data_IF_641590478501
#
_entry.id   IF_641590478501
#
_cell.length_a   1.000
_cell.length_b   1.000
_cell.length_c   1.000
_cell.angle_alpha   90.00
_cell.angle_beta   90.00
_cell.angle_gamma   90.00
#
_symmetry.space_group_name_H-M   'P 1'
#
loop_
_entity.id
_entity.type
_entity.pdbx_description
1 polymer ?
#
# COMPACT_ATOMS: atom_id res chain seq x y z
N UNK A 1 -16.75 1.32 10.93
CA UNK A 1 -16.24 2.13 10.41
C UNK A 1 -14.91 2.13 10.64
N UNK A 2 -14.03 2.58 9.89
CA UNK A 2 -12.90 3.34 9.80
C UNK A 2 -12.34 3.95 8.28
N UNK A 3 -11.06 4.73 8.52
CA UNK A 3 -10.70 5.24 7.73
C UNK A 3 -9.62 4.40 6.75
N UNK A 4 -8.91 5.48 6.08
CA UNK A 4 -7.93 4.65 5.08
C UNK A 4 -6.80 3.66 5.63
N UNK A 5 -6.33 4.57 7.24
CA UNK A 5 -5.07 3.82 7.61
C UNK A 5 -5.92 2.24 7.98
N UNK A 6 -7.02 2.17 8.67
CA UNK A 6 -7.64 1.70 9.19
C UNK A 6 -7.91 0.23 8.44
N UNK A 7 -8.73 0.01 6.84
CA UNK A 7 -8.48 -0.08 5.91
C UNK A 7 -6.79 -1.24 5.71
N UNK A 8 -5.96 0.07 5.32
CA UNK A 8 -4.47 -0.62 5.17
C UNK A 8 -3.87 -2.03 5.82
N UNK A 9 -3.95 -1.34 7.47
CA UNK A 9 -4.32 -1.86 8.84
C UNK A 9 -4.37 -3.26 8.85
N UNK A 10 -6.00 -3.26 8.39
CA UNK A 10 -7.27 -4.69 8.49
C UNK A 10 -6.57 -5.31 7.74
N UNK A 11 -5.89 -4.73 6.40
CA UNK A 11 -6.19 -5.87 5.07
C UNK A 11 -4.15 -6.10 5.25
N UNK A 12 -3.39 -5.62 5.68
CA UNK A 12 -2.11 -5.95 6.36
C UNK A 12 -1.98 -7.19 7.20
N UNK A 13 -2.71 -7.59 8.13
CA UNK A 13 -2.48 -8.35 9.15
C UNK A 13 -3.67 -9.33 9.05
N UNK A 14 -4.61 -8.97 8.05
CA UNK A 14 -5.21 -10.13 7.74
C UNK A 14 -4.72 -10.93 6.78
N UNK A 15 -3.87 -10.32 5.82
CA UNK A 15 -3.23 -11.56 5.10
C UNK A 15 -2.28 -11.64 5.48
N UNK A 16 -1.55 -11.68 6.73
CA UNK A 16 -0.62 -11.74 7.56
C UNK A 16 -1.21 -13.48 8.06
N UNK A 17 -2.21 -13.30 8.77
CA UNK A 17 -3.00 -14.46 8.88
C UNK A 17 -2.99 -15.44 8.31
N UNK A 18 -3.47 -15.34 6.70
CA UNK A 18 -3.50 -16.07 5.93
C UNK A 18 -2.14 -16.41 4.83
N UNK A 19 -0.63 -16.24 6.18
CA UNK A 19 0.12 -17.02 5.63
C UNK A 19 1.18 -15.97 4.48
N UNK A 20 1.03 -14.94 3.89
CA UNK A 20 1.31 -14.13 3.48
C UNK A 20 2.34 -13.90 3.76
N UNK A 21 3.82 -13.34 3.40
CA UNK A 21 4.94 -13.26 4.12
C UNK A 21 5.01 -11.96 4.52
N UNK A 22 5.57 -11.08 5.32
CA UNK A 22 5.43 -9.66 5.81
C UNK A 22 6.46 -9.29 4.76
N UNK A 23 8.13 -8.68 4.74
CA UNK A 23 8.49 -8.50 3.54
C UNK A 23 7.93 -8.06 2.31
N UNK A 24 7.02 -8.93 1.66
CA UNK A 24 5.98 -8.61 0.73
C UNK A 24 4.64 -7.95 0.60
N UNK A 25 4.67 -7.19 1.93
CA UNK A 25 3.20 -6.29 2.26
C UNK A 25 4.05 -5.35 3.03
N UNK A 26 3.59 -3.78 2.23
CA UNK A 26 4.27 -2.49 2.94
C UNK A 26 2.44 -1.82 2.93
N UNK A 27 2.59 -1.02 3.92
CA UNK A 27 1.66 -0.05 4.03
C UNK A 27 2.39 1.12 3.80
N UNK A 28 1.82 1.62 2.74
CA UNK A 28 2.17 2.77 2.42
C UNK A 28 1.16 4.10 2.29
N UNK A 29 1.72 4.71 2.59
CA UNK A 29 1.64 6.13 2.61
C UNK A 29 1.52 6.82 1.03
N UNK A 30 0.40 7.46 0.98
CA UNK A 30 0.77 8.14 -0.30
C UNK A 30 0.10 9.82 -0.50
N UNK A 31 0.22 10.51 -1.43
CA UNK A 31 -0.85 11.64 -1.60
C UNK A 31 -1.89 11.40 -3.04
N UNK A 32 -2.64 11.53 -2.61
CA UNK A 32 -4.01 11.48 -3.63
C UNK A 32 -3.64 12.58 -4.36
N UNK A 33 -3.78 12.25 -5.62
CA UNK A 33 -3.23 13.95 -6.40
C UNK A 33 -4.41 15.18 -6.60
N UNK A 34 -5.43 14.34 -7.00
CA UNK A 34 -7.12 15.15 -7.49
C UNK A 34 -7.92 14.65 -6.84
N UNK A 35 -8.39 15.46 -5.36
CA UNK A 35 -7.43 16.47 -5.25
C UNK A 35 -6.50 15.99 -4.20
N UNK A 36 -5.32 16.69 -3.78
CA UNK A 36 -4.75 16.70 -3.01
C UNK A 36 -4.97 16.31 -1.91
N UNK A 37 -4.39 15.13 -1.27
CA UNK A 37 -5.01 14.92 0.36
C UNK A 37 -4.22 13.41 0.64
N UNK A 38 -3.24 13.32 2.06
CA UNK A 38 -2.96 12.15 2.60
C UNK A 38 -4.04 10.97 2.42
N UNK A 39 -3.26 9.84 2.22
CA UNK A 39 -4.13 8.85 2.04
C UNK A 39 -3.28 7.16 2.59
N UNK A 40 -3.62 6.22 2.74
CA UNK A 40 -3.06 5.08 2.80
C UNK A 40 -3.49 3.91 2.28
N UNK A 41 -2.58 3.16 1.27
CA UNK A 41 -2.97 1.78 1.27
C UNK A 41 -2.25 0.91 1.46
N UNK A 42 -2.30 -0.79 1.44
CA UNK A 42 -1.44 -1.30 1.02
C UNK A 42 -1.09 -2.03 0.19
N UNK A 43 0.40 -2.03 -0.04
CA UNK A 43 1.19 -2.60 -1.15
C UNK A 43 1.73 -3.88 -1.36
N UNK A 44 1.89 -4.70 -1.98
CA UNK A 44 1.87 -6.01 -2.30
C UNK A 44 2.70 -6.23 -3.07
N UNK A 45 4.47 -7.20 -3.09
CA UNK A 45 5.17 -7.08 -4.01
C UNK A 45 5.25 -8.61 -3.87
N UNK A 46 4.54 -9.13 -5.70
CA UNK A 46 4.99 -10.50 -5.89
C UNK A 46 6.65 -10.98 -5.53
N UNK A 47 7.42 -9.86 -6.44
CA UNK A 47 8.44 -10.39 -6.83
C UNK A 47 9.40 -9.17 -5.84
N UNK A 48 10.88 -9.26 -5.28
CA UNK A 48 11.46 -8.48 -4.21
C UNK A 48 11.44 -7.51 -5.07
N UNK A 49 11.93 -7.84 -5.81
CA UNK A 49 12.24 -6.16 -7.10
C UNK A 49 11.39 -5.97 -8.22
N UNK A 50 10.04 -5.85 -8.32
CA UNK A 50 8.56 -6.24 -9.06
C UNK A 50 8.16 -5.02 -8.93
N UNK A 51 7.19 -4.48 -9.69
CA UNK A 51 5.99 -3.58 -9.77
C UNK A 51 5.32 -4.34 -8.44
N UNK A 52 4.78 -3.72 -7.69
CA UNK A 52 4.03 -3.85 -6.24
C UNK A 52 2.52 -3.23 -6.92
N UNK A 53 1.20 -4.41 -6.58
CA UNK A 53 0.13 -4.23 -6.63
C UNK A 53 -0.53 -3.47 -5.53
N UNK A 54 -1.33 -2.15 -5.80
CA UNK A 54 -2.26 -1.39 -5.09
C UNK A 54 -3.34 -1.92 -4.27
N UNK A 55 -4.04 -2.32 -3.21
CA UNK A 55 -4.72 -2.46 -2.14
C UNK A 55 -5.76 -1.57 -1.76
N UNK A 56 -6.69 -0.72 -2.35
CA UNK A 56 -6.92 0.33 -2.05
C UNK A 56 -8.44 0.39 -1.51
N UNK A 57 -8.61 1.61 -0.51
CA UNK A 57 -10.10 1.55 -0.22
C UNK A 57 -11.01 2.42 -0.64
N UNK A 58 -10.66 3.31 -1.87
CA UNK A 58 -11.47 3.98 -2.71
C UNK A 58 -11.86 3.42 -3.70
N UNK A 59 -11.01 2.29 -4.52
CA UNK A 59 -11.28 1.58 -5.37
C UNK A 59 -11.50 0.38 -5.43
N UNK A 60 -12.13 -0.73 -5.88
CA UNK A 60 -12.43 -2.43 -5.87
C UNK A 60 -11.09 -3.17 -6.39
N UNK A 61 -10.72 -2.66 -7.02
CA UNK A 61 -9.59 -3.08 -7.90
C UNK A 61 -8.22 -3.39 -7.48
N UNK A 62 -7.62 -3.79 -8.09
CA UNK A 62 -6.14 -4.17 -7.31
C UNK A 62 -5.31 -4.26 -8.82
N UNK A 63 -4.70 -2.83 -9.06
CA UNK A 63 -4.22 -2.58 -9.99
C UNK A 63 -2.59 -2.30 -9.52
N UNK A 64 -2.06 -2.70 -10.62
CA UNK A 64 -0.11 -2.57 -10.54
C UNK A 64 -0.04 -0.78 -10.42
N UNK A 65 0.89 -1.12 -9.25
CA UNK A 65 1.25 0.88 -9.05
C UNK A 65 1.52 1.76 -10.13
N UNK A 66 2.12 1.22 -11.17
CA UNK A 66 2.24 1.82 -12.58
C UNK A 66 0.59 2.21 -13.24
N UNK A 67 -0.60 1.56 -12.81
CA UNK A 67 -1.71 2.13 -13.27
C UNK A 67 -2.44 2.98 -12.56
N UNK A 68 -1.81 3.14 -11.01
CA UNK A 68 -2.83 4.62 -9.86
C UNK A 68 -1.65 5.52 -10.11
N UNK A 69 -2.11 6.41 -11.52
CA UNK A 69 -1.52 7.81 -11.74
C UNK A 69 -1.94 8.82 -10.63
N UNK A 70 -3.13 7.95 -10.18
CA UNK A 70 -3.90 9.35 -9.33
C UNK A 70 -3.05 9.48 -7.66
N UNK A 71 -2.02 8.26 -7.38
CA UNK A 71 -1.19 7.95 -5.95
C UNK A 71 -0.20 8.29 -6.46
N UNK A 72 0.68 9.29 -5.41
CA UNK A 72 2.08 9.79 -5.11
C UNK A 72 2.97 8.94 -3.98
N UNK A 73 3.66 8.22 -4.14
CA UNK A 73 4.10 7.17 -2.76
C UNK A 73 5.13 8.03 -1.89
N UNK A 74 5.15 8.36 -1.10
CA UNK A 74 5.63 9.39 0.07
C UNK A 74 6.75 8.06 1.11
N UNK A 75 6.25 7.12 1.88
CA UNK A 75 7.01 6.23 2.13
C UNK A 75 6.23 4.66 2.63
N UNK A 76 6.68 3.70 2.76
CA UNK A 76 6.04 2.66 3.13
C UNK A 76 6.77 2.17 4.61
N UNK A 77 6.03 1.28 5.26
CA UNK A 77 6.41 0.68 6.91
C UNK A 77 5.63 -0.65 6.68
N UNK A 78 5.82 -1.55 7.53
CA UNK A 78 5.41 -2.86 8.15
C UNK A 78 6.33 -3.44 9.35
N UNK A 79 5.96 -4.34 10.25
CA UNK A 79 6.42 -4.51 11.68
C UNK A 79 7.76 -4.56 11.52
N UNK A 80 8.64 -4.79 10.35
CA UNK A 80 10.28 -4.75 10.18
C UNK A 80 11.48 -3.47 9.69
N UNK A 81 10.14 -2.46 9.19
CA UNK A 81 11.01 -1.39 8.90
C UNK A 81 10.10 -0.19 8.28
N UNK A 82 11.11 0.76 7.63
CA UNK A 82 10.34 1.83 6.85
C UNK A 82 11.14 2.07 6.00
N UNK A 83 10.65 2.41 4.48
CA UNK A 83 11.37 2.67 3.50
C UNK A 83 10.64 4.18 2.65
N UNK A 84 12.12 4.56 2.37
CA UNK A 84 11.50 6.03 1.19
C UNK A 84 11.28 5.26 0.05
N UNK A 85 10.32 5.79 -1.08
CA UNK A 85 10.78 5.69 -2.57
C UNK A 85 12.16 6.72 -3.01
N UNK A 86 12.72 5.84 -4.19
CA UNK A 86 14.05 7.14 -4.46
C UNK A 86 13.78 8.35 -4.68
N UNK A 87 14.37 9.19 -4.74
CA UNK A 87 14.21 10.51 -4.68
C UNK A 87 14.40 11.24 -6.61
#
# INVERSE_FOLDING_TARGET
AGDCEDFAIAKYFSLRQLGMPADKLLITYVKVLNPERAHMVLTYYPDADGEPLVLDSLVDTIDPADARKDLLPVYAFNGEGVWLPDA
#
